data_IF_831079790722
#
_entry.id   IF_831079790722
#
_cell.length_a   1.000
_cell.length_b   1.000
_cell.length_c   1.000
_cell.angle_alpha   90.00
_cell.angle_beta   90.00
_cell.angle_gamma   90.00
#
_symmetry.space_group_name_H-M   'P 1'
#
loop_
_entity.id
_entity.type
_entity.pdbx_description
1 polymer ?
#
# COMPACT_ATOMS: atom_id res chain seq x y z
N UNK A 1 0.19 23.44 12.79
CA UNK A 1 1.56 22.83 12.26
C UNK A 1 1.48 22.20 11.03
N UNK A 2 2.03 22.09 9.94
CA UNK A 2 1.84 21.96 8.68
C UNK A 2 2.53 20.51 8.86
N UNK A 3 1.98 19.60 7.52
CA UNK A 3 2.53 18.45 7.73
C UNK A 3 3.07 17.81 6.21
N UNK A 4 4.27 17.73 6.14
CA UNK A 4 4.35 16.86 4.74
C UNK A 4 4.47 15.31 4.42
N UNK A 5 3.66 14.72 3.46
CA UNK A 5 3.36 13.51 3.93
C UNK A 5 4.14 12.78 2.05
N UNK A 6 4.56 11.85 2.40
CA UNK A 6 5.55 11.04 1.35
C UNK A 6 5.12 9.78 1.23
N UNK A 7 5.01 9.10 -0.24
CA UNK A 7 4.68 7.59 0.22
C UNK A 7 5.98 6.79 -0.71
N UNK A 8 6.37 5.44 -0.22
CA UNK A 8 7.55 4.74 -1.15
C UNK A 8 6.23 3.59 -1.91
N UNK A 9 6.19 4.22 -3.14
CA UNK A 9 5.70 3.77 -4.23
C UNK A 9 6.63 2.32 -5.02
N UNK A 10 7.82 2.67 -4.29
CA UNK A 10 8.43 1.21 -5.31
C UNK A 10 8.82 -0.13 -4.59
N UNK A 11 9.16 -0.67 -4.47
CA UNK A 11 9.76 -2.62 -4.50
C UNK A 11 10.53 -2.45 -3.56
N UNK A 12 11.49 -1.37 -3.23
CA UNK A 12 12.24 -1.64 -2.04
C UNK A 12 12.52 -0.48 -1.30
N UNK A 13 13.01 -0.80 0.13
CA UNK A 13 13.05 0.78 1.21
C UNK A 13 13.70 2.05 0.48
N UNK A 14 12.82 3.13 1.14
CA UNK A 14 13.48 4.69 0.42
C UNK A 14 14.12 5.12 1.88
N UNK A 15 14.98 5.59 1.47
CA UNK A 15 15.52 6.57 2.49
C UNK A 15 15.31 8.10 2.67
N UNK A 16 14.65 8.06 3.68
CA UNK A 16 14.63 9.66 4.16
C UNK A 16 15.15 10.26 4.99
N UNK A 17 15.85 11.99 4.83
CA UNK A 17 16.47 12.35 5.39
C UNK A 17 16.01 14.10 5.74
N UNK A 18 15.78 14.16 6.93
CA UNK A 18 16.11 15.69 7.42
C UNK A 18 16.94 16.09 7.66
N UNK A 19 17.26 17.57 6.46
CA UNK A 19 18.23 18.30 6.75
C UNK A 19 17.30 19.82 7.53
N UNK A 20 18.50 20.38 8.05
CA UNK A 20 20.01 19.89 8.03
C UNK A 20 20.51 19.06 9.57
N UNK A 21 19.49 18.23 9.71
CA UNK A 21 19.73 17.84 10.88
C UNK A 21 20.24 16.62 11.10
N UNK A 22 20.08 15.92 9.54
CA UNK A 22 21.03 14.62 9.10
C UNK A 22 19.93 13.36 9.65
N UNK A 23 18.99 13.45 10.26
CA UNK A 23 17.83 12.35 10.82
C UNK A 23 17.52 11.65 9.68
N UNK A 24 17.84 10.55 9.71
CA UNK A 24 17.44 9.68 8.57
C UNK A 24 16.31 8.14 9.00
N UNK A 25 15.78 8.32 8.13
CA UNK A 25 14.81 7.12 8.26
C UNK A 25 14.70 6.09 6.78
N UNK A 26 14.56 5.31 7.13
CA UNK A 26 13.85 3.59 6.13
C UNK A 26 12.13 3.77 6.39
N UNK A 27 12.12 4.26 4.89
CA UNK A 27 10.73 3.94 4.52
C UNK A 27 10.11 2.92 3.65
N UNK A 28 9.38 1.64 4.55
CA UNK A 28 9.40 0.43 3.63
C UNK A 28 8.63 0.54 2.33
N UNK A 29 8.32 -0.09 1.72
CA UNK A 29 7.26 -0.26 0.10
C UNK A 29 6.07 -0.02 0.91
N UNK A 30 5.05 0.76 0.31
CA UNK A 30 4.13 0.82 0.19
C UNK A 30 3.82 1.77 1.91
N UNK A 31 4.89 1.97 2.67
CA UNK A 31 4.87 2.53 3.90
C UNK A 31 4.75 4.76 3.69
N UNK A 32 3.91 5.07 4.04
CA UNK A 32 3.74 6.77 4.31
C UNK A 32 4.89 7.16 5.54
N UNK A 33 5.14 8.26 5.17
CA UNK A 33 5.49 9.10 6.32
C UNK A 33 5.79 10.36 6.28
N UNK A 34 5.08 10.73 7.31
CA UNK A 34 5.01 11.99 7.48
C UNK A 34 5.71 13.18 8.30
N UNK A 35 5.81 14.01 7.97
CA UNK A 35 6.98 15.13 8.98
C UNK A 35 6.18 16.39 9.55
N UNK A 36 5.68 16.61 10.72
CA UNK A 36 4.94 17.83 10.86
C UNK A 36 5.69 18.84 11.86
N UNK A 37 6.31 19.93 11.68
CA UNK A 37 6.88 20.95 10.99
C UNK A 37 6.42 22.29 12.24
N UNK A 38 6.98 23.32 12.70
CA UNK A 38 6.60 24.68 12.55
C UNK A 38 8.14 25.38 12.10
N UNK A 39 7.91 25.77 11.17
CA UNK A 39 8.96 27.17 10.74
C UNK A 39 8.74 28.35 11.50
N UNK A 40 10.01 28.71 11.16
CA UNK A 40 10.59 30.12 11.86
C UNK A 40 9.97 31.05 11.02
N UNK A 41 9.66 31.97 11.30
CA UNK A 41 8.84 33.84 10.68
C UNK A 41 9.54 33.87 9.40
N UNK A 42 9.40 33.63 8.45
CA UNK A 42 10.14 34.00 7.11
C UNK A 42 10.93 32.62 6.64
N UNK A 43 10.77 31.62 7.23
CA UNK A 43 11.53 30.26 6.78
C UNK A 43 10.24 29.44 5.69
N UNK A 44 11.36 29.55 4.89
CA UNK A 44 10.55 28.27 3.43
C UNK A 44 10.92 26.54 4.06
N UNK A 45 10.35 26.35 3.69
CA UNK A 45 10.43 23.98 3.27
C UNK A 45 11.28 24.05 2.05
N UNK A 46 12.45 22.77 1.91
CA UNK A 46 12.34 22.56 0.48
C UNK A 46 12.08 20.76 0.55
N UNK A 47 11.63 20.42 -0.48
CA UNK A 47 11.97 18.89 -1.09
C UNK A 47 12.44 18.64 -1.80
N UNK A 48 13.70 17.77 -1.81
CA UNK A 48 14.11 17.15 -3.31
C UNK A 48 14.44 15.43 -2.91
N UNK A 49 13.68 15.19 -4.15
CA UNK A 49 14.00 13.78 -5.06
C UNK A 49 14.88 13.35 -5.40
N UNK A 50 16.06 12.01 -4.89
CA UNK A 50 16.86 11.41 -5.85
C UNK A 50 16.14 9.67 -6.08
N UNK A 51 15.68 9.94 -7.37
CA UNK A 51 15.18 8.83 -8.04
C UNK A 51 16.30 6.86 -7.76
N UNK A 52 18.10 7.67 -7.97
CA UNK A 52 18.63 6.94 -8.38
C UNK A 52 19.08 6.28 -6.91
N UNK A 53 18.54 7.18 -5.45
CA UNK A 53 19.64 6.68 -4.85
C UNK A 53 18.65 6.26 -4.01
N UNK A 54 17.25 6.27 -4.50
CA UNK A 54 16.18 5.90 -3.75
C UNK A 54 15.88 6.79 -2.49
N UNK A 55 16.16 8.00 -2.64
CA UNK A 55 15.95 9.43 -1.39
C UNK A 55 15.11 10.54 -1.51
N UNK A 56 14.93 10.46 -0.65
CA UNK A 56 14.19 12.14 -0.38
C UNK A 56 14.63 12.43 0.67
N UNK A 57 15.26 13.85 0.36
CA UNK A 57 16.03 14.85 1.49
C UNK A 57 14.80 16.06 1.50
N UNK A 58 14.63 16.03 2.80
CA UNK A 58 13.58 17.07 3.32
C UNK A 58 14.34 18.17 4.05
N UNK A 59 14.43 19.48 3.53
CA UNK A 59 14.80 20.33 3.76
C UNK A 59 13.94 21.07 4.59
N UNK A 60 14.29 21.47 6.10
CA UNK A 60 13.18 22.15 7.23
C UNK A 60 13.86 22.81 8.25
N UNK A 61 14.48 24.43 8.07
CA UNK A 61 14.61 24.91 9.43
C UNK A 61 13.92 25.14 10.71
N UNK A 62 13.09 24.34 10.88
CA UNK A 62 11.97 24.05 12.10
C UNK A 62 12.23 23.71 13.42
N UNK A 63 11.98 24.96 14.38
CA UNK A 63 12.19 24.73 16.13
C UNK A 63 11.99 23.01 16.51
N UNK A 64 10.81 22.56 15.68
CA UNK A 64 10.76 20.97 16.31
C UNK A 64 9.87 20.25 15.29
N UNK A 65 10.46 19.04 14.88
CA UNK A 65 10.08 17.99 14.17
C UNK A 65 9.28 17.17 14.65
N UNK A 66 8.66 16.68 14.33
CA UNK A 66 7.64 14.87 14.07
C UNK A 66 8.00 14.25 13.55
N UNK A 67 8.07 12.66 13.14
CA UNK A 67 8.08 12.33 12.30
C UNK A 67 6.64 10.78 12.28
N UNK A 68 5.95 10.37 11.95
CA UNK A 68 5.32 9.21 11.77
C UNK A 68 5.50 8.50 10.58
N UNK A 69 5.79 7.10 10.60
CA UNK A 69 5.60 6.00 9.41
C UNK A 69 4.20 5.01 9.49
N UNK A 70 3.69 5.44 8.65
CA UNK A 70 2.41 4.30 8.59
C UNK A 70 2.91 3.25 7.60
N UNK A 71 3.16 2.12 8.24
CA UNK A 71 3.51 0.70 7.46
C UNK A 71 2.01 0.40 6.93
N UNK A 72 2.36 -0.16 5.81
CA UNK A 72 0.99 -0.85 4.74
C UNK A 72 0.70 -2.12 5.63
N UNK A 73 -1.07 -2.63 5.39
CA UNK A 73 -1.60 -3.62 5.99
C UNK A 73 -0.83 -4.79 5.01
N UNK A 74 -1.07 -6.18 6.14
CA UNK A 74 -1.01 -7.15 5.26
C UNK A 74 -1.60 -7.28 3.70
N UNK A 75 -3.00 -6.83 3.89
CA UNK A 75 -4.08 -7.13 2.35
C UNK A 75 -3.75 -5.88 1.16
N UNK A 76 -3.04 -4.65 2.17
CA UNK A 76 -2.59 -3.49 1.55
C UNK A 76 -0.93 -4.36 0.10
N UNK A 77 0.07 -4.93 0.86
CA UNK A 77 0.81 -6.00 0.22
C UNK A 77 0.63 -6.54 -0.77
N UNK A 78 -0.55 -8.08 -0.10
CA UNK A 78 -1.14 -8.76 -1.00
C UNK A 78 -2.22 -7.95 -2.36
N UNK A 79 -2.51 -6.66 -2.07
CA UNK A 79 -3.15 -5.95 -3.16
C UNK A 79 -2.08 -5.55 -4.20
N UNK A 80 -0.90 -5.25 -3.47
CA UNK A 80 0.17 -4.42 -4.78
C UNK A 80 0.46 -5.50 -5.07
N UNK A 81 0.91 -6.77 -4.85
CA UNK A 81 1.57 -7.95 -5.75
C UNK A 81 0.76 -8.50 -6.40
N UNK A 82 -0.59 -8.50 -6.15
CA UNK A 82 -1.67 -8.96 -7.33
C UNK A 82 -1.66 -7.75 -8.90
N UNK A 83 -1.61 -6.65 -8.17
CA UNK A 83 -1.98 -5.44 -9.23
C UNK A 83 -0.62 -5.02 -10.10
N UNK A 84 0.71 -5.36 -8.96
CA UNK A 84 1.78 -4.22 -9.92
C UNK A 84 2.81 -5.55 -10.33
N UNK A 85 2.90 -6.96 -9.70
CA UNK A 85 3.90 -8.29 -9.55
C UNK A 85 2.90 -8.76 -10.55
N UNK A 86 1.43 -9.29 -10.97
CA UNK A 86 0.59 -10.13 -11.20
C UNK A 86 -0.32 -9.72 -12.37
N UNK A 87 -0.63 -8.34 -12.27
CA UNK A 87 -1.33 -8.17 -13.32
C UNK A 87 -2.70 -8.70 -13.27
N UNK A 88 -3.13 -8.80 -11.54
CA UNK A 88 -4.09 -9.72 -11.59
C UNK A 88 -5.29 -9.18 -10.26
N UNK A 89 -5.64 -7.85 -10.39
CA UNK A 89 -6.11 -7.00 -9.26
C UNK A 89 -8.11 -6.38 -9.85
N UNK A 90 -7.73 -6.44 -11.07
CA UNK A 90 -9.14 -5.96 -11.97
C UNK A 90 -8.82 -5.88 -12.96
N UNK A 91 -10.56 -6.00 -14.03
CA UNK A 91 -10.50 -5.72 -15.43
C UNK A 91 -11.43 -4.52 -15.71
N UNK A 92 -12.06 -3.91 -16.90
CA UNK A 92 -12.57 -3.15 -17.31
C UNK A 92 -13.58 -3.83 -17.47
N UNK A 93 -15.11 -3.81 -16.95
CA UNK A 93 -16.22 -4.84 -16.95
C UNK A 93 -17.20 -3.87 -17.43
N UNK A 94 -17.96 -4.03 -18.59
CA UNK A 94 -19.31 -3.54 -18.86
C UNK A 94 -18.74 -2.10 -19.00
N UNK A 95 -18.57 -1.42 -18.62
CA UNK A 95 -18.33 0.19 -18.72
C UNK A 95 -17.68 0.36 -17.64
N UNK A 96 -17.38 -0.82 -16.65
CA UNK A 96 -16.78 0.04 -15.30
C UNK A 96 -15.54 -0.61 -14.83
N UNK A 97 -14.37 -0.36 -14.23
CA UNK A 97 -13.75 -0.84 -13.13
C UNK A 97 -14.17 -1.72 -12.26
N UNK A 98 -13.74 -2.93 -12.36
CA UNK A 98 -13.94 -4.23 -11.25
C UNK A 98 -12.82 -4.68 -10.69
N UNK A 99 -12.45 -4.49 -9.53
CA UNK A 99 -11.65 -5.08 -8.54
C UNK A 99 -11.94 -5.56 -7.85
N UNK A 100 -10.68 -6.85 -6.89
CA UNK A 100 -11.16 -7.96 -6.60
C UNK A 100 -12.10 -7.48 -5.25
N UNK A 101 -11.27 -6.06 -4.78
CA UNK A 101 -11.96 -5.40 -3.47
C UNK A 101 -13.46 -5.35 -3.17
N UNK A 102 -14.15 -5.14 -5.13
CA UNK A 102 -15.25 -5.26 -4.73
C UNK A 102 -16.62 -6.12 -4.81
N UNK A 103 -15.31 -7.83 -4.46
CA UNK A 103 -16.31 -8.70 -4.58
C UNK A 103 -15.99 -9.44 -3.12
N UNK A 104 -15.33 -8.57 -1.82
CA UNK A 104 -15.27 -9.02 -0.83
C UNK A 104 -16.27 -9.13 -0.32
N UNK A 105 -16.47 -10.22 0.64
CA UNK A 105 -17.77 -10.27 1.64
C UNK A 105 -17.26 -9.14 3.04
N UNK A 106 -18.35 -8.61 3.42
CA UNK A 106 -17.75 -7.89 4.18
C UNK A 106 -17.93 -7.99 6.00
N UNK A 107 -17.79 -9.56 5.68
CA UNK A 107 -18.02 -10.28 6.91
C UNK A 107 -17.68 -11.54 6.99
N UNK A 108 -17.55 -12.80 7.78
CA UNK A 108 -17.07 -13.79 7.88
C UNK A 108 -15.71 -14.14 7.67
N UNK A 109 -15.74 -15.29 7.50
CA UNK A 109 -14.10 -16.23 6.87
C UNK A 109 -13.50 -16.12 5.48
N UNK A 110 -12.88 -15.76 5.04
CA UNK A 110 -12.66 -15.72 3.26
C UNK A 110 -11.08 -16.54 3.55
N UNK A 111 -11.39 -17.78 2.82
CA UNK A 111 -10.12 -18.54 2.73
C UNK A 111 -9.23 -18.30 1.46
N UNK A 112 -8.03 -18.79 1.14
CA UNK A 112 -6.98 -18.32 0.22
C UNK A 112 -7.79 -18.85 -1.08
N UNK A 113 -8.23 -20.42 -1.03
CA UNK A 113 -9.22 -20.68 -2.58
C UNK A 113 -10.68 -19.93 -2.69
N UNK A 114 -10.90 -18.98 -1.86
CA UNK A 114 -12.17 -18.31 -2.00
C UNK A 114 -11.84 -17.03 -2.84
N UNK A 115 -10.55 -16.27 -1.97
CA UNK A 115 -9.99 -15.05 -2.75
C UNK A 115 -9.58 -15.00 -3.93
N UNK A 116 -8.88 -16.10 -4.55
CA UNK A 116 -8.49 -16.82 -5.60
C UNK A 116 -9.30 -16.94 -6.91
N UNK A 117 -10.19 -17.36 -6.08
CA UNK A 117 -11.93 -17.10 -6.80
C UNK A 117 -12.55 -15.94 -7.51
N UNK A 118 -12.19 -14.73 -6.54
CA UNK A 118 -12.92 -13.83 -6.45
C UNK A 118 -11.36 -12.97 -7.32
N UNK A 119 -10.46 -13.27 -6.87
CA UNK A 119 -9.36 -12.36 -7.85
C UNK A 119 -9.75 -13.00 -9.46
N UNK A 120 -10.05 -14.24 -9.71
CA UNK A 120 -10.33 -14.60 -10.83
C UNK A 120 -11.30 -13.73 -11.40
N UNK A 121 -12.55 -13.86 -10.54
CA UNK A 121 -13.77 -13.02 -11.13
C UNK A 121 -13.13 -11.40 -11.69
N UNK A 122 -12.60 -11.19 -10.67
CA UNK A 122 -12.26 -9.42 -11.42
C UNK A 122 -11.49 -9.39 -12.56
N UNK A 123 -10.76 -10.08 -13.04
CA UNK A 123 -10.05 -9.98 -14.34
C UNK A 123 -10.91 -10.42 -15.49
N UNK A 124 -12.26 -11.10 -15.38
CA UNK A 124 -13.28 -11.11 -16.45
C UNK A 124 -12.54 -12.32 -17.64
N UNK A 125 -11.61 -13.03 -17.43
CA UNK A 125 -11.15 -14.07 -18.32
C UNK A 125 -12.36 -14.10 -19.12
N UNK A 126 -11.82 -14.43 -20.57
CA UNK A 126 -12.88 -14.20 -21.79
C UNK A 126 -13.37 -16.20 -22.08
N UNK A 127 -14.64 -15.54 -22.34
CA UNK A 127 -14.78 -17.50 -22.98
C UNK A 127 -13.81 -18.40 -23.52
N UNK A 128 -13.74 -19.28 -23.48
CA UNK A 128 -12.51 -20.18 -23.83
C UNK A 128 -11.12 -19.62 -22.99
N UNK A 129 -10.82 -18.92 -22.05
CA UNK A 129 -9.72 -18.92 -21.53
C UNK A 129 -9.57 -19.85 -20.04
N UNK A 130 -10.52 -20.63 -19.77
CA UNK A 130 -10.52 -21.80 -18.79
C UNK A 130 -9.39 -22.06 -18.16
N UNK A 131 -8.41 -22.72 -19.09
CA UNK A 131 -7.22 -23.01 -18.54
C UNK A 131 -6.44 -21.71 -18.33
N UNK A 132 -6.59 -21.11 -18.64
CA UNK A 132 -5.16 -19.83 -17.66
C UNK A 132 -6.11 -19.55 -16.92
N UNK A 133 -7.23 -19.44 -16.52
CA UNK A 133 -8.07 -18.75 -15.37
C UNK A 133 -7.74 -20.10 -14.78
N UNK A 134 -7.79 -21.87 -15.04
CA UNK A 134 -7.29 -22.79 -13.80
C UNK A 134 -5.73 -22.63 -13.47
N UNK A 135 -4.98 -22.25 -14.24
CA UNK A 135 -3.77 -21.71 -14.36
C UNK A 135 -3.21 -20.74 -12.52
N UNK A 136 -4.06 -19.69 -12.96
CA UNK A 136 -4.15 -18.84 -11.94
C UNK A 136 -3.86 -18.83 -10.72
N UNK A 137 -5.26 -19.66 -10.17
CA UNK A 137 -5.79 -20.07 -9.09
C UNK A 137 -4.65 -20.70 -8.49
N UNK A 138 -4.01 -21.82 -8.24
CA UNK A 138 -2.73 -21.85 -7.31
C UNK A 138 -1.93 -20.64 -6.68
N UNK A 139 -1.60 -20.07 -8.39
CA UNK A 139 -0.49 -18.82 -7.74
C UNK A 139 -1.52 -17.58 -6.73
N UNK A 140 -2.44 -17.48 -7.14
CA UNK A 140 -3.39 -16.32 -6.35
C UNK A 140 -3.52 -16.78 -5.05
N UNK A 141 -3.85 -17.96 -4.48
CA UNK A 141 -4.10 -18.73 -3.21
C UNK A 141 -2.59 -18.72 -2.22
N UNK A 142 -2.24 -19.01 -3.04
CA UNK A 142 -0.33 -18.91 -2.41
C UNK A 142 0.24 -17.26 -2.21
N UNK A 143 -0.35 -16.86 -3.43
CA UNK A 143 -0.06 -15.03 -2.69
C UNK A 143 -0.69 -14.52 -1.48
N UNK A 144 -2.09 -15.10 -1.30
CA UNK A 144 -2.64 -14.51 0.02
C UNK A 144 -1.92 -15.94 1.10
N UNK A 145 -1.69 -16.56 1.23
CA UNK A 145 -1.25 -17.32 2.50
C UNK A 145 0.12 -16.50 2.53
N UNK A 146 0.34 -16.10 1.60
CA UNK A 146 2.23 -15.44 1.83
C UNK A 146 1.79 -14.17 2.27
N UNK A 147 1.00 -13.25 2.16
CA UNK A 147 0.68 -12.13 2.65
C UNK A 147 -0.23 -11.98 4.13
N UNK A 148 -0.53 -12.57 3.65
CA UNK A 148 -2.11 -12.85 5.32
C UNK A 148 -1.47 -13.53 6.37
N UNK A 149 -0.56 -14.44 5.69
CA UNK A 149 -0.10 -15.29 6.53
C UNK A 149 -0.44 -16.76 7.38
N UNK A 150 -2.00 -16.76 6.74
CA UNK A 150 -3.04 -17.59 6.82
C UNK A 150 -2.91 -18.61 5.70
N UNK A 151 -3.90 -19.68 5.73
CA UNK A 151 -4.91 -20.24 4.86
C UNK A 151 -6.57 -19.40 4.69
N UNK A 152 -6.67 -18.78 5.80
CA UNK A 152 -8.27 -18.47 6.22
C UNK A 152 -8.14 -17.10 6.93
N UNK A 153 -8.41 -15.85 6.52
CA UNK A 153 -8.55 -14.98 7.48
C UNK A 153 -9.98 -14.61 7.68
N UNK A 154 -10.26 -13.53 8.90
CA UNK A 154 -11.71 -12.37 8.98
C UNK A 154 -11.64 -11.79 7.68
N UNK A 155 -12.76 -11.63 7.68
CA UNK A 155 -13.07 -10.59 5.98
C UNK A 155 -12.84 -9.20 6.56
N UNK A 156 -13.04 -8.91 7.45
CA UNK A 156 -12.50 -7.73 8.79
C UNK A 156 -11.14 -7.64 8.16
N UNK A 157 -10.48 -8.06 7.89
CA UNK A 157 -8.54 -7.98 8.15
C UNK A 157 -8.27 -8.14 6.48
N UNK A 158 -9.52 -7.71 5.53
CA UNK A 158 -9.43 -7.64 4.30
C UNK A 158 -9.10 -5.81 3.74
N UNK A 159 -8.66 -5.34 4.55
CA UNK A 159 -9.54 -3.96 4.29
C UNK A 159 -7.64 -3.05 4.30
N UNK A 160 -7.74 -2.47 2.92
CA UNK A 160 -6.61 -1.08 3.09
C UNK A 160 -6.40 -0.32 4.18
N UNK A 161 -5.20 -0.29 4.89
CA UNK A 161 -4.85 0.86 5.79
C UNK A 161 -4.54 2.00 5.17
N UNK A 162 -5.39 2.31 5.18
CA UNK A 162 -5.58 4.33 4.38
C UNK A 162 -5.52 5.41 5.38
N UNK A 163 -5.13 5.01 6.25
CA UNK A 163 -4.16 5.66 7.83
C UNK A 163 -3.37 7.17 7.57
N UNK A 164 -3.50 7.85 7.31
CA UNK A 164 -2.51 8.79 7.08
C UNK A 164 -1.45 9.16 8.41
N UNK A 165 -0.23 9.70 8.07
CA UNK A 165 0.43 9.57 9.23
C UNK A 165 -0.29 11.27 10.28
N UNK A 166 -0.35 10.92 11.89
CA UNK A 166 -0.65 11.83 12.85
C UNK A 166 -2.18 12.64 12.08
N UNK A 167 -3.06 11.33 11.50
CA UNK A 167 -4.35 11.70 11.75
C UNK A 167 -5.36 10.93 13.04
N UNK A 168 -4.59 10.81 13.81
CA UNK A 168 -5.03 9.78 14.94
C UNK A 168 -5.48 8.39 14.65
N UNK A 169 -6.09 7.47 15.99
CA UNK A 169 -6.37 5.85 15.78
C UNK A 169 -7.49 6.49 14.85
N UNK A 170 -7.52 5.31 13.70
CA UNK A 170 -8.64 4.96 12.83
C UNK A 170 -9.77 4.76 13.91
N UNK A 171 -11.62 5.64 13.78
CA UNK A 171 -12.50 5.03 14.26
C UNK A 171 -12.49 3.32 14.18
N UNK A 172 -12.69 2.96 15.76
CA UNK A 172 -12.88 1.62 15.88
C UNK A 172 -14.47 1.01 14.96
#
# INVERSE_FOLDING_TARGET
MPIAIFENLGDDPLTFTIEPRDDTYEVPPLARIGVRYTLRAGAEDRTSASYADRSISFWCDAKMVEVEIVHPGAFDRLLWALCVKHGCCGSFIDGQDRQVTDYLPTSGIVTAGQFADLAVKAENYAEGESASRERSRPRLAALFREHMGSESVPAENLVRNLANPFAGPAPA
#
